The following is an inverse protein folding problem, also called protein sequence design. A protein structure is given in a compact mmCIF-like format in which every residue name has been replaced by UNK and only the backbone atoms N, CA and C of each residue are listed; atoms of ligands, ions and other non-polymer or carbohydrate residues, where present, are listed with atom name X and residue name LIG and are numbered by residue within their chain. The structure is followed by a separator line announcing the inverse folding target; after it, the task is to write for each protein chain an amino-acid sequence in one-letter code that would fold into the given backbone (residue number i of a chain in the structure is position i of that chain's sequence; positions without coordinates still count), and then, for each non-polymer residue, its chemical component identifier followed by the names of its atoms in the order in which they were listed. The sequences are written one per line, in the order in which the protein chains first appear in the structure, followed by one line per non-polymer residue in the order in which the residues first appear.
data_IF_524393762323
#
_entry.id   IF_524393762323
#
_cell.length_a   1.000
_cell.length_b   1.000
_cell.length_c   1.000
_cell.angle_alpha   90.00
_cell.angle_beta   90.00
_cell.angle_gamma   90.00
#
_symmetry.space_group_name_H-M   'P 1'
#
loop_
_entity.id
_entity.type
_entity.pdbx_description
1 polymer ?
#
# COMPACT_ATOMS: atom_id res chain seq x y z
N UNK A 1 -3.57 17.44 18.27
CA UNK A 1 -3.67 17.47 16.60
C UNK A 1 -2.85 18.62 16.40
N UNK A 2 -1.03 18.61 16.26
CA UNK A 2 -1.12 19.82 15.54
C UNK A 2 -0.57 19.68 14.18
N UNK A 3 -1.45 20.25 13.19
CA UNK A 3 -1.39 20.12 12.03
C UNK A 3 -0.17 20.23 11.20
N UNK A 4 0.90 21.19 11.65
CA UNK A 4 2.03 21.06 10.97
C UNK A 4 2.73 20.04 11.26
N UNK A 5 2.63 19.68 12.18
CA UNK A 5 3.34 17.91 12.32
C UNK A 5 2.78 16.97 12.22
N UNK A 6 1.54 16.84 11.60
CA UNK A 6 1.01 16.19 10.25
C UNK A 6 1.53 16.21 8.76
N UNK A 7 1.70 17.24 8.55
CA UNK A 7 1.57 17.88 7.06
C UNK A 7 2.99 17.91 7.12
N UNK A 8 4.09 18.16 7.82
CA UNK A 8 5.34 18.57 7.15
C UNK A 8 6.20 16.73 6.84
N UNK A 9 5.70 15.48 7.84
CA UNK A 9 6.24 14.52 7.28
C UNK A 9 5.62 13.76 6.07
N UNK A 10 4.61 14.25 5.80
CA UNK A 10 3.57 13.98 4.88
C UNK A 10 4.38 14.30 3.80
N UNK A 11 4.62 15.81 3.67
CA UNK A 11 4.83 16.66 2.75
C UNK A 11 6.60 16.22 1.96
N UNK A 12 7.34 15.69 2.80
CA UNK A 12 8.90 15.36 2.96
C UNK A 12 8.44 13.79 2.13
N UNK A 13 7.54 12.73 2.64
CA UNK A 13 7.15 11.89 2.37
C UNK A 13 6.90 11.79 0.76
N UNK A 14 6.26 12.51 0.34
CA UNK A 14 5.83 12.78 -0.93
C UNK A 14 6.59 13.56 -1.53
N UNK A 15 7.71 14.30 -1.28
CA UNK A 15 8.93 14.91 -2.42
C UNK A 15 9.63 13.47 -2.08
N UNK A 16 10.19 12.82 -1.59
CA UNK A 16 10.96 11.75 -1.45
C UNK A 16 10.14 10.38 -2.31
N UNK A 17 8.66 10.84 -2.69
CA UNK A 17 7.80 9.74 -3.15
C UNK A 17 8.30 10.31 -5.15
N UNK A 18 8.70 11.41 -5.22
CA UNK A 18 8.34 12.00 -6.31
C UNK A 18 10.10 11.97 -6.95
N UNK A 19 11.15 12.55 -5.99
CA UNK A 19 12.53 12.08 -6.30
C UNK A 19 13.26 10.44 -6.05
N UNK A 20 12.43 10.09 -5.76
CA UNK A 20 13.00 8.35 -5.86
C UNK A 20 12.08 7.45 -7.03
N UNK A 21 11.69 8.11 -7.92
CA UNK A 21 10.64 7.25 -8.86
C UNK A 21 11.39 6.70 -9.57
N UNK A 22 11.19 5.26 -9.56
CA UNK A 22 11.87 3.94 -10.57
C UNK A 22 10.93 4.36 -11.76
N UNK A 23 11.28 3.54 -13.31
CA UNK A 23 10.46 3.17 -14.12
C UNK A 23 10.13 1.76 -14.15
N UNK A 24 9.33 1.81 -14.26
CA UNK A 24 8.25 0.11 -14.13
C UNK A 24 9.12 -1.27 -15.20
N UNK A 25 8.89 -2.18 -14.50
CA UNK A 25 10.19 -2.94 -15.65
C UNK A 25 9.12 -3.30 -16.60
N UNK A 26 8.06 -4.05 -16.36
CA UNK A 26 7.24 -4.08 -17.14
C UNK A 26 6.01 -3.11 -17.55
N UNK A 27 5.29 -3.21 -18.90
CA UNK A 27 4.33 -1.97 -18.74
C UNK A 27 3.00 -2.97 -18.51
N UNK A 28 2.74 -3.30 -17.61
CA UNK A 28 1.59 -4.30 -16.98
C UNK A 28 0.59 -3.42 -16.25
N UNK A 29 -0.63 -3.52 -16.56
CA UNK A 29 -1.64 -2.97 -15.75
C UNK A 29 -1.24 -3.52 -14.00
N UNK A 30 -1.18 -2.29 -13.12
CA UNK A 30 -1.02 -2.70 -11.82
C UNK A 30 0.11 -3.63 -11.65
N UNK A 31 1.69 -3.15 -11.80
CA UNK A 31 2.81 -4.32 -12.50
C UNK A 31 3.33 -3.95 -10.82
N UNK A 32 3.97 -4.76 -10.72
CA UNK A 32 4.30 -5.82 -9.47
C UNK A 32 4.99 -3.97 -8.57
N UNK A 33 6.20 -3.84 -9.04
CA UNK A 33 7.07 -2.73 -8.56
C UNK A 33 6.12 -1.37 -8.19
N UNK A 34 4.96 -1.30 -9.00
CA UNK A 34 4.33 0.00 -8.59
C UNK A 34 3.44 -0.57 -7.10
N UNK A 35 2.73 -1.73 -7.37
CA UNK A 35 2.07 -2.05 -5.76
C UNK A 35 2.79 -2.65 -5.20
N UNK A 36 3.89 -2.94 -4.84
CA UNK A 36 5.45 -2.74 -3.95
C UNK A 36 6.12 -1.45 -3.21
N UNK A 37 5.42 -0.77 -4.37
CA UNK A 37 6.11 0.86 -4.01
C UNK A 37 4.67 1.60 -2.88
N UNK A 38 3.12 1.35 -4.03
CA UNK A 38 2.18 2.03 -3.07
C UNK A 38 1.81 1.15 -1.90
N UNK A 39 1.70 -0.37 -1.67
CA UNK A 39 1.88 -0.46 -0.30
C UNK A 39 2.92 -0.24 0.57
N UNK A 40 4.26 0.61 0.35
CA UNK A 40 4.99 0.86 0.90
C UNK A 40 4.76 2.32 1.74
N UNK A 41 4.13 3.43 0.61
CA UNK A 41 3.24 4.57 1.08
C UNK A 41 2.40 4.37 1.64
N UNK A 42 1.58 3.41 1.83
CA UNK A 42 0.86 2.99 2.68
C UNK A 42 1.41 2.58 3.94
N UNK A 43 2.40 2.03 4.29
CA UNK A 43 2.60 1.96 5.67
C UNK A 43 2.93 3.22 6.12
N UNK A 44 3.72 4.16 5.56
CA UNK A 44 4.22 5.18 6.14
C UNK A 44 3.29 6.27 6.74
N UNK A 45 2.12 6.38 5.95
CA UNK A 45 1.16 7.04 5.95
C UNK A 45 0.16 6.13 7.22
N UNK A 46 0.27 5.19 7.42
CA UNK A 46 -0.39 4.31 8.76
C UNK A 46 0.42 4.73 10.14
N UNK A 47 2.06 4.78 9.46
CA UNK A 47 2.91 5.49 10.73
C UNK A 47 2.57 7.19 11.22
N UNK A 48 2.24 7.72 10.18
CA UNK A 48 2.39 9.32 10.40
C UNK A 48 1.10 9.43 11.14
N UNK A 49 0.18 8.72 10.70
CA UNK A 49 -1.47 9.35 11.07
C UNK A 49 -1.40 8.75 13.07
N UNK A 50 -0.76 7.20 13.34
CA UNK A 50 -0.65 7.25 14.62
C UNK A 50 0.06 7.78 15.66
N UNK A 51 1.08 8.50 15.17
CA UNK A 51 2.29 9.39 16.03
C UNK A 51 1.99 10.36 16.12
N UNK A 52 1.43 11.11 15.28
CA UNK A 52 0.83 12.33 15.14
C UNK A 52 -0.59 12.31 15.65
N UNK A 53 -1.22 11.61 16.50
CA UNK A 53 -2.63 11.05 16.96
C UNK A 53 -3.76 11.93 15.73
N UNK A 54 -3.51 11.65 14.70
CA UNK A 54 -4.23 12.50 13.55
C UNK A 54 -6.18 11.66 13.92
N UNK A 55 -6.17 10.41 14.39
CA UNK A 55 -7.47 9.93 14.63
C UNK A 55 -8.58 11.23 15.13
N UNK A 56 -8.39 11.93 15.62
CA UNK A 56 -9.22 13.21 16.17
C UNK A 56 -9.58 13.64 14.64
N UNK A 57 -9.16 13.59 13.60
CA UNK A 57 -9.81 14.61 12.07
C UNK A 57 -10.42 13.59 11.42
N UNK A 58 -11.65 13.42 11.21
CA UNK A 58 -12.50 12.42 10.25
C UNK A 58 -12.15 12.12 9.20
N UNK A 59 -11.50 13.67 8.36
CA UNK A 59 -11.60 13.39 6.90
C UNK A 59 -10.04 12.43 6.87
N UNK A 60 -8.97 12.94 8.20
CA UNK A 60 -7.80 11.54 7.84
C UNK A 60 -7.82 10.00 8.31
N UNK A 61 -9.17 10.06 8.99
CA UNK A 61 -9.12 8.77 9.90
C UNK A 61 -10.06 8.12 8.47
N UNK A 62 -11.14 8.48 7.26
CA UNK A 62 -11.43 7.59 6.56
C UNK A 62 -10.37 7.67 5.57
N UNK A 63 -9.67 8.40 5.41
CA UNK A 63 -8.68 8.07 4.08
C UNK A 63 -7.94 6.98 4.37
N UNK A 64 -7.09 6.91 5.88
CA UNK A 64 -6.62 6.13 6.31
C UNK A 64 -7.26 4.77 6.29
N UNK A 65 -8.89 4.40 6.39
CA UNK A 65 -9.50 3.34 6.50
C UNK A 65 -9.53 2.66 4.63
N UNK A 66 -9.79 3.46 4.21
CA UNK A 66 -9.88 3.32 2.48
C UNK A 66 -7.89 2.89 2.13
N UNK A 67 -7.05 3.40 2.61
CA UNK A 67 -5.65 2.80 2.20
C UNK A 67 -5.67 1.29 3.00
N UNK A 68 -6.40 0.95 4.01
CA UNK A 68 -6.22 -0.16 4.90
C UNK A 68 -7.15 -1.42 3.60
N UNK A 69 -8.52 -0.51 3.27
CA UNK A 69 -9.12 -1.57 2.17
C UNK A 69 -8.48 -1.89 0.89
N UNK A 70 -7.81 -0.92 0.55
CA UNK A 70 -7.27 -0.72 -0.69
C UNK A 70 -5.45 -1.58 -0.36
N UNK A 71 -5.28 -1.77 0.73
CA UNK A 71 -3.82 -2.65 0.79
C UNK A 71 -4.40 -4.02 0.72
N UNK A 72 -5.55 -4.57 1.38
CA UNK A 72 -5.86 -6.07 1.19
C UNK A 72 -6.21 -6.47 0.14
N UNK A 73 -7.03 -5.61 -0.58
CA UNK A 73 -7.25 -5.76 -2.07
C UNK A 73 -5.95 -5.87 -3.04
N UNK A 74 -5.03 -5.10 -2.80
CA UNK A 74 -4.19 -5.13 -3.52
C UNK A 74 -3.16 -6.36 -3.52
N UNK A 75 -3.32 -6.82 -2.04
CA UNK A 75 -2.50 -8.24 -1.83
C UNK A 75 -3.44 -9.57 -2.24
N UNK A 76 -4.44 -9.21 -2.26
CA UNK A 76 -5.69 -9.92 -2.81
C UNK A 76 -5.68 -10.09 -4.09
N UNK A 77 -5.61 -9.09 -4.94
CA UNK A 77 -5.20 -8.82 -6.43
C UNK A 77 -4.06 -9.72 -7.14
N UNK A 78 -2.82 -9.60 -5.95
CA UNK A 78 -1.51 -9.86 -6.64
C UNK A 78 -1.59 -11.76 -6.40
N UNK A 79 -2.64 -12.27 -5.38
CA UNK A 79 -2.59 -13.87 -5.29
C UNK A 79 -3.10 -13.97 -6.40
N UNK A 80 -4.65 -13.34 -6.48
CA UNK A 80 -5.53 -14.05 -7.80
C UNK A 80 -4.62 -13.75 -9.14
N UNK A 81 -4.24 -12.86 -9.74
CA UNK A 81 -3.24 -12.63 -10.27
C UNK A 81 -2.09 -13.92 -10.67
N UNK A 82 -1.38 -14.12 -9.38
CA UNK A 82 -0.29 -15.45 -9.63
C UNK A 82 -1.21 -16.90 -9.98
N UNK A 83 -2.43 -16.77 -9.54
CA UNK A 83 -3.01 -18.07 -9.90
C UNK A 83 -3.63 -18.15 -11.15
N UNK A 84 -4.04 -16.60 -11.92
CA UNK A 84 -4.76 -16.93 -12.74
C UNK A 84 -3.83 -17.03 -13.94
N UNK A 85 -2.50 -16.44 -13.84
CA UNK A 85 -0.97 -16.62 -15.05
C UNK A 85 -0.67 -18.27 -15.03
N UNK A 86 -0.62 -18.79 -13.72
CA UNK A 86 0.19 -19.96 -13.86
C UNK A 86 -0.66 -21.05 -13.32
N UNK A 87 -2.08 -21.13 -13.60
CA UNK A 87 -2.73 -22.41 -13.72
C UNK A 87 -2.52 -23.27 -13.47
N UNK A 88 -1.25 -23.17 -12.64
CA UNK A 88 -0.71 -24.46 -11.85
C UNK A 88 -1.70 -24.70 -10.09
N UNK A 89 -3.05 -25.00 -9.99
CA UNK A 89 -3.65 -25.28 -8.89
C UNK A 89 -3.42 -26.47 -8.17
N UNK A 90 -2.20 -26.81 -7.90
CA UNK A 90 -1.76 -28.21 -7.25
C UNK A 90 -1.64 -27.55 -5.77
N UNK A 91 -3.02 -28.17 -4.84
CA UNK A 91 -3.48 -28.39 -3.96
C UNK A 91 -2.51 -28.07 -2.47
N UNK A 92 -0.86 -28.58 -2.98
CA UNK A 92 -0.19 -28.55 -1.71
C UNK A 92 0.23 -26.40 -1.76
N UNK A 93 0.23 -26.44 -3.15
CA UNK A 93 0.66 -24.34 -2.82
C UNK A 93 -0.64 -23.10 -2.55
N UNK A 94 -1.70 -23.90 -2.39
CA UNK A 94 -3.36 -23.30 -1.57
C UNK A 94 -3.15 -23.49 -0.07
N UNK A 95 -2.57 -24.87 0.35
CA UNK A 95 -2.77 -25.10 1.34
C UNK A 95 -1.44 -24.77 2.67
N UNK A 96 0.13 -24.46 1.98
CA UNK A 96 0.91 -23.06 2.32
C UNK A 96 0.85 -21.56 2.11
N UNK A 97 -0.43 -21.19 1.31
CA UNK A 97 -0.40 -20.18 1.68
C UNK A 97 -1.77 -19.43 3.03
N UNK A 98 -2.31 -20.77 3.67
CA UNK A 98 -3.04 -21.03 4.71
C UNK A 98 -3.11 -20.96 6.06
N UNK A 99 -1.06 -21.06 5.76
CA UNK A 99 -0.60 -21.44 7.42
C UNK A 99 0.45 -19.90 7.34
#
# INVERSE_FOLDING_TARGET
YNTLAFALPVCCCAVIAIATKMKAHTPTFLNRDQSDEWKGWMQLMFLIYHYTWASAVLPIYVIIRIFVGSYVWLSGYGHFFFFYKKSNFGLNRMAQVSV
#
